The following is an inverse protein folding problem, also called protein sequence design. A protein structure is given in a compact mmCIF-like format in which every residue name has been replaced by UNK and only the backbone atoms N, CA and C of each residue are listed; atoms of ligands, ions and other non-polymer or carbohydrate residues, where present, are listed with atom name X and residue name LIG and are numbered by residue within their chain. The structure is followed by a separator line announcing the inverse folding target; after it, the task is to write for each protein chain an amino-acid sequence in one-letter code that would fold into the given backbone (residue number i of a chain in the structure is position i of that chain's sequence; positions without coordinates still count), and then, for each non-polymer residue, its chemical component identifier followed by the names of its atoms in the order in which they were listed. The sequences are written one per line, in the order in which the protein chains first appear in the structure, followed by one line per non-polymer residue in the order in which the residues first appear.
data_IF_763000989020
#
_entry.id   IF_763000989020
#
_cell.length_a   1.000
_cell.length_b   1.000
_cell.length_c   1.000
_cell.angle_alpha   90.00
_cell.angle_beta   90.00
_cell.angle_gamma   90.00
#
_symmetry.space_group_name_H-M   'P 1'
#
loop_
_entity.id
_entity.type
_entity.pdbx_description
1 polymer ?
#
# COMPACT_ATOMS: atom_id res chain seq x y z
N UNK A 1 -5.22 5.92 16.77
CA UNK A 1 -4.62 4.23 16.76
C UNK A 1 -5.66 4.32 17.60
N UNK A 2 -7.08 3.34 17.41
CA UNK A 2 -8.18 2.55 17.63
C UNK A 2 -7.97 1.50 17.27
N UNK A 3 -7.20 0.55 16.18
CA UNK A 3 -7.36 0.05 14.95
C UNK A 3 -5.97 -1.28 15.76
N UNK A 4 -6.14 -1.43 17.11
CA UNK A 4 -5.08 -2.30 17.82
C UNK A 4 -5.82 -3.22 18.68
N UNK A 5 -6.99 -2.59 18.87
CA UNK A 5 -8.05 -3.47 19.67
C UNK A 5 -9.18 -4.50 18.93
N UNK A 6 -9.37 -3.84 18.01
CA UNK A 6 -10.52 -4.32 17.08
C UNK A 6 -10.40 -5.07 16.31
N UNK A 7 -9.00 -5.76 15.79
CA UNK A 7 -8.85 -6.11 14.94
C UNK A 7 -8.93 -7.86 15.04
N UNK A 8 -9.00 -8.29 16.26
CA UNK A 8 -9.22 -9.88 16.17
C UNK A 8 -10.31 -9.91 16.11
N UNK A 9 -11.41 -8.68 15.72
CA UNK A 9 -12.82 -9.38 16.05
C UNK A 9 -13.64 -10.31 15.04
N UNK A 10 -13.26 -9.49 13.18
CA UNK A 10 -13.35 -10.23 12.09
C UNK A 10 -13.24 -11.61 11.59
N UNK A 11 -11.96 -11.79 12.40
CA UNK A 11 -11.16 -13.05 12.31
C UNK A 11 -11.63 -13.73 13.49
N UNK A 12 -12.28 -13.36 14.61
CA UNK A 12 -12.61 -14.69 15.83
C UNK A 12 -14.16 -14.70 15.15
N UNK A 13 -14.86 -14.28 14.65
CA UNK A 13 -16.23 -14.00 14.06
C UNK A 13 -15.94 -15.55 12.70
N UNK A 14 -14.94 -14.74 11.90
CA UNK A 14 -15.05 -15.80 10.62
C UNK A 14 -14.37 -17.44 10.92
N UNK A 15 -13.90 -17.41 11.84
CA UNK A 15 -13.70 -18.78 12.40
C UNK A 15 -14.65 -19.69 13.02
N UNK A 16 -15.45 -18.63 13.82
CA UNK A 16 -16.96 -19.27 14.21
C UNK A 16 -17.72 -19.27 12.97
N UNK A 17 -17.88 -18.92 12.00
CA UNK A 17 -18.53 -19.38 10.58
C UNK A 17 -17.93 -20.72 10.06
N UNK A 18 -16.81 -20.41 10.06
CA UNK A 18 -16.26 -21.52 9.42
C UNK A 18 -15.79 -23.04 10.13
N UNK A 19 -15.91 -23.20 10.97
CA UNK A 19 -15.71 -24.02 12.50
C UNK A 19 -16.72 -24.47 13.11
N UNK A 20 -17.89 -23.55 13.29
CA UNK A 20 -18.90 -23.67 14.40
C UNK A 20 -19.61 -24.89 14.82
N UNK A 21 -19.75 -25.29 13.47
CA UNK A 21 -20.64 -26.97 13.16
C UNK A 21 -19.94 -27.70 13.73
N UNK A 22 -18.55 -27.64 13.94
CA UNK A 22 -17.86 -28.98 14.06
C UNK A 22 -17.58 -28.77 15.50
N UNK A 23 -17.99 -27.53 16.18
CA UNK A 23 -18.07 -27.11 17.18
C UNK A 23 -19.23 -27.36 18.06
N UNK A 24 -20.19 -27.72 16.94
CA UNK A 24 -21.47 -27.99 18.23
C UNK A 24 -22.65 -26.59 18.00
N UNK A 25 -22.26 -25.37 16.85
CA UNK A 25 -23.08 -24.58 16.71
C UNK A 25 -24.08 -24.85 16.25
N UNK A 26 -25.20 -24.47 16.29
CA UNK A 26 -26.37 -24.75 15.47
C UNK A 26 -26.36 -23.85 13.92
N UNK A 27 -27.17 -24.04 13.37
CA UNK A 27 -27.85 -23.58 12.19
C UNK A 27 -27.85 -21.96 12.19
N UNK A 28 -28.45 -21.43 13.17
CA UNK A 28 -29.08 -20.19 13.51
C UNK A 28 -27.80 -19.34 14.14
N UNK A 29 -27.04 -19.73 14.68
CA UNK A 29 -26.14 -19.14 15.39
C UNK A 29 -24.71 -18.79 14.22
N UNK A 30 -24.78 -20.00 13.51
CA UNK A 30 -23.65 -19.66 12.43
C UNK A 30 -24.09 -18.55 11.27
N UNK A 31 -25.75 -19.04 11.07
CA UNK A 31 -26.17 -17.41 10.45
C UNK A 31 -26.15 -16.07 10.69
N UNK A 32 -26.46 -16.03 12.15
CA UNK A 32 -26.38 -14.85 12.86
C UNK A 32 -24.81 -14.55 12.73
N UNK A 33 -23.68 -15.14 13.18
CA UNK A 33 -22.60 -14.87 12.95
C UNK A 33 -21.95 -14.36 11.58
N UNK A 34 -22.59 -15.15 10.51
CA UNK A 34 -22.32 -14.84 8.61
C UNK A 34 -23.70 -13.74 8.84
N UNK A 35 -24.32 -13.46 8.94
CA UNK A 35 -24.78 -11.88 8.64
C UNK A 35 -24.74 -10.58 9.72
N UNK A 36 -23.98 -10.63 10.88
CA UNK A 36 -23.22 -10.21 11.89
C UNK A 36 -21.96 -9.56 10.66
N UNK A 37 -21.29 -10.91 10.17
CA UNK A 37 -19.61 -10.81 9.65
C UNK A 37 -19.92 -9.77 8.36
N UNK A 38 -21.46 -10.21 7.45
CA UNK A 38 -21.04 -9.24 6.08
C UNK A 38 -21.18 -8.06 6.47
N UNK A 39 -22.06 -7.46 7.12
CA UNK A 39 -22.66 -6.05 7.50
C UNK A 39 -21.40 -5.26 8.35
N UNK A 40 -20.38 -5.86 8.89
CA UNK A 40 -19.22 -5.47 9.13
C UNK A 40 -18.02 -5.58 8.32
N UNK A 41 -17.89 -6.25 7.42
CA UNK A 41 -16.76 -6.54 6.43
C UNK A 41 -16.90 -6.36 4.97
N UNK A 42 -18.36 -5.55 4.82
CA UNK A 42 -18.94 -4.81 3.76
C UNK A 42 -18.92 -3.90 3.49
N UNK A 43 -18.99 -3.11 2.65
CA UNK A 43 -18.77 -1.70 2.45
C UNK A 43 -20.69 -1.74 2.56
N UNK A 44 -20.99 -0.72 3.95
CA UNK A 44 -22.35 -0.49 4.39
C UNK A 44 -22.43 0.96 5.14
N UNK A 45 -22.93 1.66 4.40
CA UNK A 45 -22.97 3.15 5.22
C UNK A 45 -23.87 2.98 6.76
N UNK A 46 -24.53 2.21 7.21
CA UNK A 46 -25.38 2.04 8.08
C UNK A 46 -25.32 0.91 8.53
N UNK A 47 -24.69 0.67 9.94
CA UNK A 47 -24.59 -0.25 10.80
C UNK A 47 -24.89 -0.40 11.91
N UNK A 48 -25.92 -0.57 12.71
CA UNK A 48 -25.86 -0.73 14.30
C UNK A 48 -25.27 -1.63 15.14
N UNK A 49 -23.85 -0.66 15.16
CA UNK A 49 -22.72 -1.35 16.56
C UNK A 49 -23.41 -1.65 17.68
N UNK A 50 -24.35 -1.01 18.25
CA UNK A 50 -25.07 -1.52 19.34
C UNK A 50 -25.98 -2.68 19.18
N UNK A 51 -26.92 -2.46 18.32
CA UNK A 51 -27.08 -3.84 18.10
C UNK A 51 -26.51 -5.23 17.89
N UNK A 52 -25.57 -4.95 16.94
CA UNK A 52 -24.23 -6.23 17.18
C UNK A 52 -23.74 -6.85 18.01
N UNK A 53 -23.40 -5.24 18.96
CA UNK A 53 -22.62 -5.81 19.99
C UNK A 53 -23.30 -6.19 21.11
N UNK A 54 -24.40 -6.01 21.44
CA UNK A 54 -25.51 -6.60 22.02
C UNK A 54 -25.98 -7.95 21.79
N UNK A 55 -26.60 -8.22 20.88
CA UNK A 55 -26.48 -9.57 20.40
C UNK A 55 -25.17 -10.51 20.02
N UNK A 56 -23.94 -10.12 19.98
CA UNK A 56 -22.77 -10.85 19.89
C UNK A 56 -22.70 -11.26 21.72
N UNK A 57 -22.95 -9.87 22.49
CA UNK A 57 -22.27 -10.09 23.94
C UNK A 57 -23.54 -11.54 24.10
N UNK A 58 -24.70 -11.21 24.28
CA UNK A 58 -25.45 -12.68 24.51
C UNK A 58 -24.66 -14.41 23.91
N UNK A 59 -24.21 -14.16 22.96
CA UNK A 59 -24.31 -15.20 21.67
C UNK A 59 -22.99 -15.77 22.50
N UNK A 60 -21.61 -14.47 23.18
CA UNK A 60 -20.60 -15.49 24.08
C UNK A 60 -20.97 -15.71 25.32
N UNK A 61 -21.57 -15.02 25.76
CA UNK A 61 -22.69 -15.33 27.37
C UNK A 61 -22.83 -16.52 27.53
N UNK A 62 -23.58 -16.68 26.87
CA UNK A 62 -24.16 -18.04 26.81
C UNK A 62 -23.48 -19.84 25.73
N UNK A 63 -22.12 -18.88 25.15
CA UNK A 63 -21.47 -20.19 25.02
C UNK A 63 -20.18 -20.15 25.98
N UNK A 64 -20.09 -19.30 26.46
CA UNK A 64 -19.54 -18.91 27.68
C UNK A 64 -19.68 -20.15 28.86
N UNK A 65 -20.67 -20.48 29.40
CA UNK A 65 -21.59 -21.30 30.25
C UNK A 65 -22.15 -22.41 29.51
N UNK A 66 -21.49 -22.73 28.22
CA UNK A 66 -21.54 -24.09 28.15
C UNK A 66 -19.74 -25.00 28.02
N UNK A 67 -19.78 -25.51 29.21
CA UNK A 67 -18.46 -25.73 28.64
C UNK A 67 -18.13 -26.95 27.73
N UNK A 68 -18.99 -28.03 27.40
CA UNK A 68 -19.04 -29.16 26.43
C UNK A 68 -18.88 -28.78 25.36
N UNK A 69 -19.30 -27.45 24.92
CA UNK A 69 -19.14 -26.53 23.45
C UNK A 69 -17.48 -26.08 23.54
N UNK A 70 -17.20 -25.43 24.74
CA UNK A 70 -15.75 -24.77 24.94
C UNK A 70 -15.18 -25.79 24.53
N UNK A 71 -14.73 -27.23 25.26
CA UNK A 71 -13.65 -28.19 24.95
C UNK A 71 -13.89 -28.42 23.24
N UNK A 72 -14.54 -28.47 22.67
CA UNK A 72 -13.74 -28.60 21.18
C UNK A 72 -13.35 -27.07 20.50
N UNK A 73 -13.15 -26.08 21.14
CA UNK A 73 -12.97 -24.58 20.26
C UNK A 73 -11.21 -25.02 20.54
N UNK A 74 -10.54 -24.68 19.63
CA UNK A 74 -9.07 -23.70 20.05
C UNK A 74 -8.88 -23.23 20.98
N UNK A 75 -7.99 -22.98 22.00
CA UNK A 75 -7.71 -22.27 23.06
C UNK A 75 -7.10 -20.67 22.66
N UNK A 76 -6.65 -20.84 21.74
CA UNK A 76 -6.34 -19.56 21.18
C UNK A 76 -7.68 -18.25 20.54
N UNK A 77 -8.84 -19.29 20.13
CA UNK A 77 -10.10 -18.89 19.76
C UNK A 77 -10.69 -18.46 20.93
N UNK A 78 -10.56 -19.32 21.55
CA UNK A 78 -11.39 -19.15 22.96
C UNK A 78 -11.40 -17.50 23.97
N UNK A 79 -9.34 -17.44 23.87
CA UNK A 79 -9.02 -16.22 24.55
C UNK A 79 -8.93 -15.02 23.44
N UNK A 80 -9.29 -14.77 22.29
CA UNK A 80 -9.72 -14.28 21.35
C UNK A 80 -11.51 -13.65 22.09
N UNK A 81 -12.23 -14.59 21.77
CA UNK A 81 -13.58 -14.34 22.35
C UNK A 81 -13.90 -14.11 23.67
N UNK A 82 -12.76 -14.84 24.60
CA UNK A 82 -12.74 -13.45 25.89
C UNK A 82 -12.79 -13.01 26.02
N UNK A 83 -11.88 -12.07 25.18
CA UNK A 83 -11.21 -10.41 25.34
C UNK A 83 -12.17 -9.42 24.82
N UNK A 84 -13.06 -10.37 23.47
CA UNK A 84 -14.10 -9.67 22.60
C UNK A 84 -15.50 -9.48 23.92
N UNK A 85 -15.50 -10.54 24.29
CA UNK A 85 -16.79 -10.39 25.70
C UNK A 85 -16.62 -9.67 26.86
N UNK A 86 -15.49 -9.24 27.44
CA UNK A 86 -14.96 -8.31 28.10
C UNK A 86 -14.99 -7.40 27.58
N UNK A 87 -14.37 -6.88 26.94
CA UNK A 87 -14.60 -5.41 25.59
C UNK A 87 -16.22 -5.36 25.64
N UNK A 88 -16.72 -6.44 25.09
CA UNK A 88 -18.71 -5.32 25.09
C UNK A 88 -19.13 -5.49 26.41
N UNK A 89 -18.68 -6.51 27.48
CA UNK A 89 -19.32 -6.29 28.86
C UNK A 89 -19.07 -5.05 29.36
N UNK A 90 -18.21 -4.44 29.50
CA UNK A 90 -17.03 -3.18 29.97
C UNK A 90 -17.87 -1.65 29.25
N UNK A 91 -18.33 -1.83 28.08
CA UNK A 91 -18.94 -0.84 26.80
C UNK A 91 -19.97 0.06 27.92
N UNK A 92 -20.10 0.64 28.37
CA UNK A 92 -21.52 2.02 28.88
C UNK A 92 -22.06 1.54 26.97
N UNK A 93 -23.59 1.54 27.61
CA UNK A 93 -24.33 1.41 26.15
C UNK A 93 -24.41 2.74 25.72
N UNK A 94 -24.13 3.96 26.96
CA UNK A 94 -23.69 5.40 26.34
C UNK A 94 -22.66 5.78 25.86
N UNK A 95 -21.55 5.07 26.42
CA UNK A 95 -20.26 5.43 25.94
C UNK A 95 -19.23 4.91 24.75
N UNK A 96 -20.30 3.76 23.97
CA UNK A 96 -19.72 3.67 22.75
C UNK A 96 -19.66 4.42 21.88
N UNK A 97 -18.46 4.63 21.34
CA UNK A 97 -17.54 5.97 21.47
C UNK A 97 -17.82 6.57 19.86
N UNK A 98 -18.79 7.00 19.91
CA UNK A 98 -19.62 7.40 18.40
C UNK A 98 -18.68 6.21 17.06
N UNK A 99 -19.18 5.35 17.68
CA UNK A 99 -18.86 4.13 16.24
C UNK A 99 -19.15 4.42 15.01
N UNK A 100 -18.63 5.22 13.99
CA UNK A 100 -18.96 5.30 13.00
C UNK A 100 -20.13 4.61 12.59
N UNK A 101 -21.44 5.01 11.99
CA UNK A 101 -22.41 4.09 11.91
C UNK A 101 -22.40 3.32 10.19
N UNK A 102 -21.28 3.09 10.14
CA UNK A 102 -20.59 2.57 8.85
C UNK A 102 -19.69 1.06 9.18
N UNK A 103 -19.59 0.44 8.21
CA UNK A 103 -18.99 -0.90 8.18
C UNK A 103 -17.23 -0.53 8.26
N UNK A 104 -17.00 -1.72 8.90
CA UNK A 104 -15.28 -1.40 9.18
C UNK A 104 -14.29 -1.12 8.06
N UNK A 105 -15.40 -1.80 6.44
CA UNK A 105 -14.57 -1.17 5.25
C UNK A 105 -14.56 0.53 5.02
N UNK A 106 -15.88 0.67 5.24
CA UNK A 106 -16.50 2.28 4.90
C UNK A 106 -15.67 3.13 5.84
N UNK A 107 -15.25 2.82 7.26
CA UNK A 107 -14.78 3.86 8.14
C UNK A 107 -13.23 3.87 7.80
N UNK A 108 -12.66 2.57 7.23
CA UNK A 108 -11.18 2.58 6.86
C UNK A 108 -11.28 3.26 5.48
N UNK A 109 -12.03 3.49 4.42
CA UNK A 109 -11.53 4.06 3.58
C UNK A 109 -12.27 5.59 3.70
N UNK A 110 -13.34 5.50 4.62
CA UNK A 110 -13.34 6.64 4.49
C UNK A 110 -12.22 7.98 5.61
N UNK A 111 -11.58 6.97 6.79
CA UNK A 111 -10.82 7.98 7.09
C UNK A 111 -9.31 7.79 6.31
N UNK A 112 -9.26 6.83 5.01
CA UNK A 112 -7.84 7.33 4.39
C UNK A 112 -8.26 8.30 3.65
N UNK A 113 -9.59 8.62 3.09
CA UNK A 113 -9.72 9.87 2.22
C UNK A 113 -9.71 11.26 3.26
N UNK A 114 -10.08 11.45 4.14
CA UNK A 114 -9.94 12.23 5.27
C UNK A 114 -8.73 12.52 5.62
N UNK A 115 -7.47 11.64 5.76
CA UNK A 115 -6.14 11.53 6.30
C UNK A 115 -5.72 12.03 5.34
N UNK A 116 -5.55 11.97 4.42
CA UNK A 116 -5.19 12.15 2.75
C UNK A 116 -5.04 13.68 2.33
N UNK A 117 -6.47 14.75 2.91
CA UNK A 117 -6.74 15.54 2.65
C UNK A 117 -6.09 16.88 3.46
N UNK A 118 -5.38 15.81 4.91
CA UNK A 118 -4.77 16.72 5.76
C UNK A 118 -3.33 16.30 5.81
N UNK A 119 -2.82 15.85 4.96
CA UNK A 119 -1.51 15.67 5.07
C UNK A 119 -1.24 16.88 4.65
N UNK A 120 0.66 16.95 5.73
CA UNK A 120 1.58 17.91 5.59
C UNK A 120 2.56 17.16 5.08
N UNK A 121 3.12 18.39 3.83
CA UNK A 121 4.33 17.84 3.12
C UNK A 121 5.61 18.77 3.57
N UNK A 122 6.41 17.69 3.90
CA UNK A 122 8.06 18.30 4.47
C UNK A 122 8.94 18.18 3.22
N UNK A 123 9.53 19.40 3.08
CA UNK A 123 10.39 19.69 1.86
C UNK A 123 11.80 18.88 1.32
N UNK A 124 12.07 18.29 2.55
CA UNK A 124 13.07 17.29 2.72
C UNK A 124 15.03 17.94 1.87
N UNK A 125 14.71 19.42 2.56
CA UNK A 125 16.08 19.76 2.19
C UNK A 125 15.72 20.99 0.64
N UNK A 126 14.81 20.48 -0.01
CA UNK A 126 14.53 21.70 -1.19
C UNK A 126 13.71 23.25 -0.70
N UNK A 127 14.44 23.55 -1.30
CA UNK A 127 13.90 25.06 -1.22
C UNK A 127 12.74 25.44 -1.65
N UNK A 128 11.90 26.36 -1.00
CA UNK A 128 10.42 26.64 -1.27
C UNK A 128 10.71 28.13 -2.76
N UNK A 129 12.14 28.26 -3.03
CA UNK A 129 12.09 29.22 -4.08
C UNK A 129 12.20 28.51 -5.22
N UNK A 130 12.49 26.83 -5.28
CA UNK A 130 12.37 26.22 -6.70
C UNK A 130 11.29 25.61 -7.23
N UNK A 131 11.32 25.95 -8.42
CA UNK A 131 10.25 25.94 -9.11
C UNK A 131 9.88 23.87 -9.04
N UNK A 132 8.91 23.93 -8.57
CA UNK A 132 8.11 22.50 -8.69
C UNK A 132 8.69 22.40 -7.10
N UNK A 133 9.36 22.56 -6.14
CA UNK A 133 9.77 21.63 -5.02
C UNK A 133 8.26 22.26 -4.15
N UNK A 134 7.59 22.58 -4.25
CA UNK A 134 5.96 22.70 -3.59
C UNK A 134 5.27 21.21 -3.97
N UNK A 135 4.89 21.16 -5.21
CA UNK A 135 4.51 20.40 -5.72
C UNK A 135 5.17 18.89 -5.55
N UNK A 136 6.49 19.07 -5.66
CA UNK A 136 7.47 17.40 -5.38
C UNK A 136 6.94 17.28 -3.79
N UNK A 137 7.25 17.87 -2.65
CA UNK A 137 6.66 17.98 -1.41
C UNK A 137 5.58 17.53 -1.29
N UNK A 138 4.67 18.28 -1.62
CA UNK A 138 3.44 17.30 -1.66
C UNK A 138 2.89 16.03 -1.80
N UNK A 139 2.99 16.00 -3.66
CA UNK A 139 3.02 14.75 -4.30
C UNK A 139 3.97 13.76 -3.58
N UNK A 140 5.23 13.34 -2.92
CA UNK A 140 5.69 12.76 -2.25
C UNK A 140 4.94 12.38 -0.79
N UNK A 141 4.37 13.32 -0.05
CA UNK A 141 3.68 12.99 0.77
C UNK A 141 2.72 12.44 0.91
N UNK A 142 1.85 12.88 -0.35
CA UNK A 142 0.22 11.69 -0.50
C UNK A 142 1.24 10.62 -1.16
N UNK A 143 1.91 10.63 -1.73
CA UNK A 143 1.92 9.15 -2.00
C UNK A 143 2.97 8.42 -1.30
N UNK A 144 3.72 9.32 0.27
CA UNK A 144 4.04 7.92 1.15
C UNK A 144 2.78 7.27 1.97
N UNK A 145 1.58 8.62 2.10
CA UNK A 145 0.73 7.93 2.67
C UNK A 145 -0.34 7.19 1.88
N UNK A 146 -0.55 7.43 0.63
CA UNK A 146 -1.37 6.65 0.12
C UNK A 146 -0.92 4.83 -0.28
N UNK A 147 0.67 4.89 -0.05
CA UNK A 147 1.52 3.55 0.35
C UNK A 147 1.60 2.66 1.44
N UNK A 148 1.31 3.49 2.79
CA UNK A 148 1.51 3.21 3.79
C UNK A 148 -0.02 2.45 4.19
N UNK A 149 -0.92 3.75 3.81
CA UNK A 149 -3.07 3.17 3.69
C UNK A 149 -2.71 1.92 3.42
N UNK A 150 -2.50 1.69 1.96
CA UNK A 150 -2.58 0.44 1.27
C UNK A 150 -1.85 -0.51 1.77
N UNK A 151 -0.91 -0.21 2.43
CA UNK A 151 -0.07 -1.97 3.14
C UNK A 151 -0.97 -2.14 4.21
N UNK A 152 -0.88 -1.11 5.09
CA UNK A 152 -1.09 -1.72 6.67
C UNK A 152 -2.75 -1.46 6.59
N UNK A 153 -3.57 -0.85 5.71
CA UNK A 153 -5.18 -0.25 6.10
C UNK A 153 -5.82 -1.44 4.60
N UNK A 154 -5.74 -0.15 4.15
CA UNK A 154 -7.08 -0.53 2.86
C UNK A 154 -7.01 -2.52 2.02
N UNK A 155 -5.71 -2.89 2.22
CA UNK A 155 -5.39 -4.03 1.82
C UNK A 155 -6.27 -5.17 2.33
N UNK A 156 -6.22 -5.63 4.23
CA UNK A 156 -6.72 -6.09 5.11
C UNK A 156 -7.95 -5.39 5.21
N UNK A 157 -8.93 -4.60 4.44
CA UNK A 157 -10.00 -3.81 4.90
C UNK A 157 -10.57 -4.63 3.39
N UNK A 158 -9.94 -4.62 2.51
CA UNK A 158 -10.47 -5.46 1.13
C UNK A 158 -10.36 -7.42 1.61
N UNK A 159 -9.64 -7.69 1.93
CA UNK A 159 -9.45 -9.15 2.58
C UNK A 159 -10.12 -9.55 4.31
N UNK A 160 -10.85 -8.57 4.67
CA UNK A 160 -11.79 -9.11 5.64
C UNK A 160 -12.79 -9.61 5.32
N UNK A 161 -13.49 -9.70 4.06
CA UNK A 161 -15.08 -10.56 3.96
C UNK A 161 -14.39 -11.74 3.59
N UNK A 162 -13.29 -12.25 3.34
CA UNK A 162 -12.85 -13.81 2.94
C UNK A 162 -12.19 -14.12 3.91
N UNK A 163 -12.25 -13.88 5.50
CA UNK A 163 -11.99 -14.49 6.55
C UNK A 163 -13.44 -15.14 6.84
N UNK A 164 -14.20 -15.44 6.57
CA UNK A 164 -15.60 -16.33 6.75
C UNK A 164 -15.43 -17.62 6.08
N UNK A 165 -14.09 -17.90 5.03
CA UNK A 165 -13.94 -19.11 3.80
C UNK A 165 -14.44 -18.76 2.84
N UNK A 166 -15.21 -17.61 2.32
CA UNK A 166 -15.55 -17.00 0.89
C UNK A 166 -14.12 -17.54 0.02
N UNK A 167 -14.33 -17.70 -1.07
CA UNK A 167 -12.97 -17.99 -2.29
C UNK A 167 -12.79 -16.82 -2.28
N UNK A 168 -11.83 -16.70 -2.80
CA UNK A 168 -10.92 -14.93 -2.67
C UNK A 168 -11.64 -14.77 -4.40
N UNK A 169 -12.36 -13.72 -4.78
CA UNK A 169 -12.04 -12.92 -6.26
C UNK A 169 -11.14 -12.96 -7.31
N UNK A 170 -11.59 -12.95 -8.61
CA UNK A 170 -9.88 -12.62 -9.51
C UNK A 170 -9.90 -10.78 -8.87
N UNK A 171 -10.78 -10.42 -8.86
CA UNK A 171 -10.55 -8.64 -8.31
C UNK A 171 -10.17 -8.31 -7.15
N UNK A 172 -10.07 -9.23 -5.95
CA UNK A 172 -9.40 -9.04 -4.87
C UNK A 172 -8.13 -9.59 -4.57
N UNK A 173 -7.62 -10.62 -5.80
CA UNK A 173 -6.24 -10.91 -5.95
C UNK A 173 -5.69 -9.99 -6.88
N UNK A 174 -6.21 -9.19 -7.59
CA UNK A 174 -5.87 -8.15 -8.01
C UNK A 174 -5.44 -6.75 -6.93
N UNK A 175 -6.18 -6.51 -6.18
CA UNK A 175 -6.37 -5.32 -5.39
C UNK A 175 -4.99 -6.06 -4.69
N UNK A 176 -4.93 -7.13 -4.32
CA UNK A 176 -3.25 -7.33 -3.77
C UNK A 176 -2.34 -7.40 -4.48
N UNK A 177 -2.20 -7.27 -5.82
CA UNK A 177 -0.86 -6.86 -6.59
C UNK A 177 -1.22 -5.45 -6.60
N UNK A 178 -1.86 -4.63 -6.57
CA UNK A 178 -1.72 -3.56 -7.16
C UNK A 178 -0.39 -2.38 -6.33
N UNK A 179 0.04 -1.58 -7.22
CA UNK A 179 0.63 -1.25 -7.17
C UNK A 179 1.14 0.06 -6.36
N UNK A 180 1.91 0.62 -5.73
CA UNK A 180 2.16 1.64 -4.56
C UNK A 180 3.41 2.04 -5.00
N UNK A 181 3.48 3.28 -4.98
CA UNK A 181 4.41 4.49 -5.45
C UNK A 181 5.06 5.35 -4.15
N UNK A 182 6.59 5.38 -4.85
CA UNK A 182 7.18 6.07 -3.63
C UNK A 182 8.16 7.19 -4.53
N UNK A 183 8.30 8.80 -4.59
CA UNK A 183 9.27 9.55 -5.41
C UNK A 183 10.11 10.78 -4.70
N UNK A 184 11.09 10.70 -5.24
CA UNK A 184 12.17 11.82 -4.98
C UNK A 184 12.26 12.85 -5.99
N UNK A 185 12.64 14.07 -5.77
CA UNK A 185 12.76 15.45 -6.86
C UNK A 185 11.84 16.19 -6.66
N UNK A 186 11.68 16.97 -7.87
CA UNK A 186 11.16 18.02 -7.77
C UNK A 186 9.51 17.95 -9.07
N UNK A 187 8.62 18.27 -8.80
CA UNK A 187 7.83 18.10 -9.85
C UNK A 187 6.55 19.37 -10.35
N UNK A 188 6.30 19.91 -11.33
CA UNK A 188 4.96 20.84 -11.54
C UNK A 188 4.15 20.11 -12.03
N UNK A 189 2.82 20.34 -11.63
CA UNK A 189 1.72 19.93 -12.28
C UNK A 189 1.27 20.63 -13.40
N UNK A 190 1.57 21.76 -13.90
CA UNK A 190 2.04 23.13 -15.19
C UNK A 190 2.29 22.16 -16.54
N UNK A 191 3.63 21.62 -15.97
CA UNK A 191 4.33 20.97 -17.28
C UNK A 191 3.11 20.22 -18.38
N UNK A 192 3.37 20.45 -19.80
CA UNK A 192 2.45 19.41 -20.15
C UNK A 192 2.55 17.90 -20.26
N UNK A 193 1.66 17.45 -20.39
CA UNK A 193 1.72 16.01 -20.33
C UNK A 193 2.05 15.16 -19.13
N UNK A 194 2.23 15.97 -18.26
CA UNK A 194 2.02 15.50 -16.74
C UNK A 194 1.11 14.71 -16.28
N UNK A 195 0.73 13.53 -15.86
CA UNK A 195 -0.80 13.01 -15.62
C UNK A 195 -1.08 13.05 -14.05
N UNK A 196 -0.24 13.46 -13.55
CA UNK A 196 -0.31 13.99 -12.08
C UNK A 196 -0.93 14.91 -11.41
N UNK A 197 -2.41 14.23 -11.16
CA UNK A 197 -3.50 14.89 -10.50
C UNK A 197 -3.20 14.76 -8.75
N UNK A 198 -3.71 15.81 -8.59
CA UNK A 198 -3.87 15.52 -6.45
C UNK A 198 -4.69 14.57 -6.13
N UNK A 199 -4.51 13.40 -7.14
CA UNK A 199 -5.46 12.10 -6.65
C UNK A 199 -4.71 11.21 -6.49
N UNK A 200 -5.03 10.03 -5.84
CA UNK A 200 -4.15 8.75 -6.02
C UNK A 200 -3.68 7.95 -7.48
N UNK A 201 -2.71 7.64 -7.91
CA UNK A 201 -2.21 7.21 -8.89
C UNK A 201 -3.45 5.72 -8.97
N UNK A 202 -3.56 6.13 -10.37
CA UNK A 202 -5.02 4.79 -10.70
C UNK A 202 -3.92 3.45 -10.55
N UNK A 203 -4.53 2.48 -10.59
CA UNK A 203 -4.21 0.99 -10.23
C UNK A 203 -3.22 1.12 -11.68
N UNK A 204 -2.05 0.80 -11.61
CA UNK A 204 -1.45 0.56 -12.88
C UNK A 204 -1.72 -1.02 -13.00
N UNK A 205 -2.06 -1.86 -14.32
CA UNK A 205 -2.89 -3.10 -14.14
C UNK A 205 -1.29 -3.98 -15.16
N UNK A 206 -0.77 -5.00 -14.08
CA UNK A 206 0.32 -5.76 -14.41
C UNK A 206 -0.36 -6.34 -15.85
N UNK A 207 0.86 -5.97 -16.99
CA UNK A 207 1.22 -6.64 -18.35
C UNK A 207 1.28 -7.56 -18.75
N UNK A 208 1.50 -8.34 -20.15
CA UNK A 208 1.78 -9.23 -19.75
C UNK A 208 3.55 -9.62 -20.17
N UNK A 209 4.62 -8.48 -20.00
CA UNK A 209 5.98 -8.29 -20.63
C UNK A 209 5.94 -6.81 -19.01
N UNK A 210 5.96 -7.53 -18.51
CA UNK A 210 5.72 -6.17 -17.02
C UNK A 210 7.50 -6.52 -15.93
N UNK A 211 7.85 -7.39 -15.93
CA UNK A 211 8.98 -7.64 -15.75
C UNK A 211 10.28 -7.12 -16.16
N UNK A 212 10.39 -6.23 -14.84
CA UNK A 212 12.12 -5.03 -15.60
C UNK A 212 13.56 -6.59 -15.73
N UNK A 213 14.06 -6.01 -16.59
CA UNK A 213 15.23 -7.35 -17.30
C UNK A 213 16.10 -5.87 -17.83
N UNK A 214 15.88 -4.79 -17.69
CA UNK A 214 17.39 -4.11 -17.66
C UNK A 214 17.25 -2.70 -17.45
N UNK A 215 17.64 -1.70 -16.49
CA UNK A 215 17.48 -0.84 -16.69
C UNK A 215 18.90 0.11 -17.68
N UNK A 216 18.68 1.33 -18.11
CA UNK A 216 19.57 2.52 -18.93
C UNK A 216 19.68 3.33 -18.33
N UNK A 217 20.81 4.08 -17.62
CA UNK A 217 21.18 5.36 -17.25
C UNK A 217 22.04 6.13 -17.58
N UNK A 218 21.69 7.38 -17.81
CA UNK A 218 23.36 8.54 -18.15
C UNK A 218 23.20 9.46 -17.42
N UNK A 219 24.58 10.00 -17.57
CA UNK A 219 24.59 11.63 -17.23
C UNK A 219 26.14 11.58 -16.57
N UNK A 220 26.40 13.07 -16.32
CA UNK A 220 27.74 13.61 -16.41
C UNK A 220 27.47 14.23 -14.57
N UNK A 221 26.64 15.40 -14.59
CA UNK A 221 26.26 16.01 -13.52
C UNK A 221 25.36 15.28 -12.72
N UNK A 222 24.16 15.57 -13.42
CA UNK A 222 22.47 15.29 -13.03
C UNK A 222 22.47 13.79 -14.07
N UNK A 223 21.08 13.02 -13.50
CA UNK A 223 20.84 11.84 -14.21
C UNK A 223 20.30 12.50 -15.91
N UNK A 224 20.63 12.24 -16.93
CA UNK A 224 19.66 12.99 -17.81
C UNK A 224 19.41 12.06 -19.06
N UNK A 225 19.50 10.89 -18.38
CA UNK A 225 18.89 9.68 -19.54
C UNK A 225 18.21 8.57 -17.89
N UNK A 226 16.64 8.11 -18.33
CA UNK A 226 16.53 7.04 -17.42
C UNK A 226 15.55 6.55 -18.55
N UNK A 227 15.85 5.02 -18.99
CA UNK A 227 15.09 4.25 -19.51
C UNK A 227 15.33 2.74 -18.83
N UNK A 228 14.01 1.99 -19.18
CA UNK A 228 13.82 0.54 -18.69
C UNK A 228 13.10 -0.56 -19.39
N UNK A 229 13.90 -1.28 -19.29
CA UNK A 229 13.69 -2.56 -20.30
C UNK A 229 12.29 -3.84 -19.60
N UNK A 230 11.41 -4.02 -20.23
CA UNK A 230 10.57 -4.75 -19.63
C UNK A 230 10.25 -5.78 -20.79
N UNK A 231 10.59 -6.91 -20.20
CA UNK A 231 11.03 -8.41 -21.33
C UNK A 231 11.84 -7.92 -21.92
N UNK A 232 11.61 -8.21 -22.97
CA UNK A 232 12.20 -7.85 -24.48
C UNK A 232 12.44 -6.18 -25.23
N UNK A 233 11.39 -5.76 -24.26
CA UNK A 233 10.69 -4.10 -24.94
C UNK A 233 11.78 -2.51 -24.51
N UNK A 234 12.50 -2.23 -24.36
CA UNK A 234 12.89 -0.82 -23.68
C UNK A 234 11.71 0.07 -23.77
N UNK A 235 11.08 0.57 -22.62
CA UNK A 235 10.33 1.38 -22.67
C UNK A 235 10.58 2.61 -22.56
N UNK A 236 9.62 3.64 -22.48
CA UNK A 236 10.25 5.01 -22.57
C UNK A 236 11.35 5.63 -22.45
N UNK A 237 12.07 6.42 -22.95
CA UNK A 237 13.65 6.88 -22.54
C UNK A 237 12.73 8.35 -21.71
N UNK A 238 13.28 8.75 -20.55
CA UNK A 238 13.18 9.69 -20.03
C UNK A 238 14.02 10.60 -19.85
N UNK A 239 14.03 12.29 -20.58
CA UNK A 239 15.50 12.80 -20.18
C UNK A 239 15.92 13.73 -21.83
N UNK A 240 17.04 13.55 -22.24
CA UNK A 240 17.53 13.21 -23.50
C UNK A 240 18.26 11.74 -24.07
N UNK A 241 17.79 11.48 -25.21
CA UNK A 241 18.01 10.39 -25.98
C UNK A 241 19.36 10.37 -26.59
N UNK A 242 20.30 11.46 -26.49
CA UNK A 242 21.70 11.06 -26.86
C UNK A 242 22.70 11.96 -25.34
N UNK A 243 22.66 11.48 -24.30
CA UNK A 243 23.50 11.08 -23.48
C UNK A 243 24.95 11.16 -24.25
N UNK A 244 26.09 11.43 -23.52
CA UNK A 244 27.42 11.20 -23.80
C UNK A 244 27.61 9.66 -23.42
N UNK A 245 28.26 8.95 -24.18
CA UNK A 245 27.85 7.84 -23.90
C UNK A 245 28.99 7.17 -23.36
N UNK A 246 30.53 7.98 -22.91
CA UNK A 246 31.27 7.46 -21.89
C UNK A 246 30.59 7.72 -20.35
N UNK A 247 29.43 8.46 -20.30
CA UNK A 247 28.63 8.77 -18.88
C UNK A 247 27.33 7.56 -18.83
N UNK A 248 27.34 6.99 -20.05
CA UNK A 248 26.01 6.19 -19.11
C UNK A 248 26.51 4.79 -18.68
N UNK A 249 25.68 3.69 -18.35
CA UNK A 249 25.45 2.62 -17.53
C UNK A 249 23.86 1.47 -18.07
N UNK A 250 24.26 0.56 -17.71
CA UNK A 250 23.22 -0.34 -17.82
C UNK A 250 23.14 -1.05 -15.85
N UNK A 251 22.21 -2.22 -16.37
CA UNK A 251 22.17 -2.95 -15.59
C UNK A 251 21.54 -4.17 -15.81
N UNK A 252 21.70 -5.39 -15.64
CA UNK A 252 20.63 -6.59 -16.75
C UNK A 252 20.14 -6.74 -15.24
N UNK A 253 19.18 -7.33 -15.60
CA UNK A 253 18.05 -8.02 -14.15
C UNK A 253 17.98 -9.44 -14.82
N UNK A 254 18.84 -10.44 -13.74
CA UNK A 254 18.85 -11.72 -14.47
C UNK A 254 17.62 -12.22 -13.87
N UNK A 255 17.09 -14.07 -14.47
CA UNK A 255 15.95 -15.06 -14.37
C UNK A 255 16.24 -14.62 -12.47
N UNK A 256 15.09 -14.91 -11.52
CA UNK A 256 14.95 -14.63 -9.88
C UNK A 256 15.75 -13.42 -9.58
N UNK A 257 16.39 -12.41 -9.75
CA UNK A 257 16.82 -11.10 -9.54
C UNK A 257 15.56 -10.43 -9.55
N UNK A 258 15.52 -9.18 -8.53
CA UNK A 258 14.89 -8.19 -8.78
C UNK A 258 14.93 -7.17 -8.17
N UNK A 259 14.76 -5.77 -8.75
CA UNK A 259 15.05 -4.58 -8.16
C UNK A 259 14.22 -4.17 -6.96
N UNK A 260 14.89 -4.10 -5.55
CA UNK A 260 13.84 -3.80 -4.16
C UNK A 260 14.30 -2.31 -3.46
N UNK A 261 15.14 -1.55 -3.74
CA UNK A 261 15.97 -0.36 -2.91
C UNK A 261 16.31 0.49 -4.44
N UNK A 262 16.12 2.05 -4.31
CA UNK A 262 16.38 2.99 -5.24
C UNK A 262 17.63 4.23 -3.98
N UNK A 263 18.56 4.12 -3.81
CA UNK A 263 18.76 5.78 -3.51
C UNK A 263 18.90 6.26 -4.51
N UNK A 264 18.51 7.78 -3.73
CA UNK A 264 18.05 9.09 -4.67
C UNK A 264 18.89 10.07 -4.20
N UNK A 265 19.96 10.85 -5.11
CA UNK A 265 20.51 12.15 -4.64
C UNK A 265 19.72 13.48 -5.68
N UNK A 266 19.18 13.98 -4.89
CA UNK A 266 18.39 15.32 -5.06
C UNK A 266 18.59 16.72 -5.17
N UNK A 267 18.12 17.77 -5.66
CA UNK A 267 18.06 18.74 -5.29
C UNK A 267 17.09 19.88 -6.65
N UNK A 268 17.82 21.02 -6.94
CA UNK A 268 17.27 21.30 -8.36
C UNK A 268 17.42 20.56 -9.63
N UNK A 269 18.00 19.34 -9.32
CA UNK A 269 18.12 18.06 -10.44
C UNK A 269 18.04 16.68 -9.92
N UNK A 270 18.04 15.74 -10.67
CA UNK A 270 17.72 14.30 -10.25
C UNK A 270 19.41 13.92 -10.59
N UNK A 271 20.27 13.89 -9.08
CA UNK A 271 21.75 13.71 -9.08
C UNK A 271 22.21 12.88 -9.54
N UNK A 272 21.87 11.35 -8.99
CA UNK A 272 21.95 10.11 -9.16
C UNK A 272 20.81 9.32 -8.37
N UNK A 273 20.76 8.26 -9.01
CA UNK A 273 19.29 7.30 -8.51
C UNK A 273 19.89 5.88 -8.78
N UNK A 274 21.05 5.48 -8.43
CA UNK A 274 21.63 3.70 -8.34
C UNK A 274 20.45 2.60 -7.89
N UNK A 275 19.88 1.76 -8.69
CA UNK A 275 18.51 0.70 -8.25
C UNK A 275 19.85 -0.31 -7.96
N UNK A 276 19.40 -0.83 -6.80
CA UNK A 276 19.84 -1.63 -6.29
C UNK A 276 19.03 -3.21 -6.36
N UNK A 277 19.85 -4.88 -6.92
CA UNK A 277 19.12 -5.80 -6.70
C UNK A 277 19.43 -6.37 -5.39
N UNK A 278 18.23 -7.70 -5.35
CA UNK A 278 18.23 -8.17 -4.45
C UNK A 278 19.90 -9.33 -4.08
N UNK A 279 20.37 -8.93 -5.15
CA UNK A 279 21.58 -10.07 -4.81
C UNK A 279 22.85 -9.00 -4.78
N UNK A 280 22.69 -7.89 -4.51
CA UNK A 280 23.14 -6.70 -3.27
C UNK A 280 24.32 -6.09 -4.79
N UNK A 281 24.19 -6.52 -6.23
CA UNK A 281 24.54 -5.47 -7.11
C UNK A 281 23.66 -4.47 -7.30
N UNK A 282 23.81 -3.89 -8.37
CA UNK A 282 23.22 -2.26 -8.38
C UNK A 282 23.65 -1.79 -9.34
N UNK A 283 22.90 -0.97 -10.19
CA UNK A 283 23.55 0.06 -11.39
C UNK A 283 24.62 1.34 -10.74
N UNK A 284 25.26 0.66 -11.73
CA UNK A 284 26.91 2.09 -11.93
C UNK A 284 26.48 3.64 -11.73
N UNK A 285 26.79 4.53 -10.74
CA UNK A 285 25.92 5.58 -10.19
C UNK A 285 26.53 6.30 -11.45
N UNK A 286 25.00 7.15 -12.02
CA UNK A 286 25.77 8.67 -12.68
C UNK A 286 25.05 9.87 -12.28
N UNK A 287 25.76 10.55 -12.92
CA UNK A 287 25.35 12.16 -12.28
C UNK A 287 25.91 11.96 -10.52
N UNK A 288 25.63 13.02 -10.25
CA UNK A 288 27.07 13.44 -8.95
C UNK A 288 26.43 14.63 -8.24
N UNK A 289 25.40 15.07 -8.50
CA UNK A 289 24.66 16.67 -8.20
C UNK A 289 23.73 16.08 -7.14
N UNK A 290 23.01 17.11 -6.51
CA UNK A 290 21.97 16.88 -5.26
C UNK A 290 22.62 16.81 -3.87
N UNK A 291 21.90 17.83 -3.18
CA UNK A 291 22.50 17.86 -1.79
C UNK A 291 21.51 16.59 -0.68
N UNK A 292 20.74 16.58 -1.22
CA UNK A 292 19.74 15.91 -0.89
C UNK A 292 19.87 14.45 -0.61
N UNK A 293 19.74 13.06 0.43
CA UNK A 293 19.77 12.05 0.20
C UNK A 293 18.66 11.18 0.31
N UNK A 294 17.79 10.93 -0.77
CA UNK A 294 16.19 9.56 0.28
C UNK A 294 16.83 8.38 -0.72
N UNK A 295 15.72 7.49 0.16
CA UNK A 295 15.55 6.39 -0.39
C UNK A 295 14.10 5.95 -0.59
N UNK A 296 13.74 5.33 -1.81
CA UNK A 296 12.69 4.66 -1.78
C UNK A 296 12.57 2.96 -2.24
N UNK A 297 12.03 2.50 -1.20
CA UNK A 297 11.53 1.20 -1.03
C UNK A 297 10.75 0.88 -0.14
N UNK A 298 10.33 -0.51 -0.14
CA UNK A 298 9.14 -0.87 0.89
C UNK A 298 9.70 -2.28 1.08
N UNK A 299 9.25 -2.90 2.25
CA UNK A 299 9.89 -4.42 2.70
C UNK A 299 8.69 -4.95 2.08
N UNK A 300 9.20 -6.08 1.36
CA UNK A 300 8.42 -6.99 0.66
C UNK A 300 7.62 -7.06 -0.52
N UNK A 301 8.95 -5.94 -0.79
CA UNK A 301 8.31 -5.33 -2.24
C UNK A 301 9.65 -5.53 -3.26
N UNK A 302 9.02 -5.40 -4.59
CA UNK A 302 10.14 -5.19 -5.73
C UNK A 302 9.79 -4.21 -6.70
N UNK A 303 10.44 -3.41 -6.81
CA UNK A 303 10.25 -1.91 -8.02
C UNK A 303 10.08 -3.04 -9.61
N UNK A 304 8.59 -2.45 -9.89
CA UNK A 304 7.78 -3.05 -10.86
C UNK A 304 7.62 -1.82 -12.37
N UNK A 305 7.47 -0.53 -11.74
CA UNK A 305 7.90 0.78 -13.12
C UNK A 305 9.08 2.30 -12.72
N UNK A 306 8.77 2.26 -13.19
CA UNK A 306 10.31 3.60 -12.64
C UNK A 306 9.78 4.44 -13.78
N UNK A 307 9.58 6.11 -13.56
CA UNK A 307 9.08 7.04 -14.22
C UNK A 307 10.17 8.10 -13.73
N UNK A 308 11.00 8.72 -14.51
CA UNK A 308 11.91 9.56 -14.62
C UNK A 308 10.86 10.99 -15.22
N UNK A 309 11.05 12.33 -14.57
CA UNK A 309 10.38 13.17 -14.42
C UNK A 309 10.91 14.80 -15.15
N UNK A 310 10.34 15.38 -15.97
CA UNK A 310 11.38 16.45 -16.85
C UNK A 310 10.87 17.27 -17.01
N UNK A 311 11.53 18.46 -16.62
CA UNK A 311 10.59 20.08 -17.06
C UNK A 311 11.29 20.25 -18.54
N UNK A 312 10.96 20.67 -19.61
CA UNK A 312 11.79 20.97 -21.11
C UNK A 312 12.18 22.48 -20.59
N UNK A 313 12.20 23.06 -19.73
CA UNK A 313 12.06 24.61 -19.81
C UNK A 313 12.96 24.84 -19.06
N UNK A 314 13.90 23.86 -17.98
CA UNK A 314 14.65 24.39 -16.61
C UNK A 314 15.99 24.08 -17.18
N UNK A 315 17.20 24.87 -17.05
CA UNK A 315 18.14 25.05 -16.62
C UNK A 315 18.68 24.14 -15.48
N UNK A 316 19.40 23.64 -15.25
CA UNK A 316 20.52 22.78 -16.02
C UNK A 316 20.39 21.65 -16.64
N UNK A 317 20.91 20.71 -17.67
CA UNK A 317 20.01 19.65 -18.11
C UNK A 317 19.59 18.82 -16.93
N UNK A 318 19.19 17.82 -17.66
CA UNK A 318 18.76 16.69 -16.64
C UNK A 318 17.24 16.49 -16.14
N UNK A 319 17.03 15.32 -15.57
CA UNK A 319 15.67 14.75 -14.75
C UNK A 319 15.65 15.55 -13.54
N UNK A 320 14.87 16.08 -13.30
CA UNK A 320 14.08 17.02 -11.56
C UNK A 320 13.46 15.78 -10.63
N UNK A 321 13.30 14.84 -11.27
CA UNK A 321 12.83 13.65 -10.26
C UNK A 321 12.65 12.28 -10.68
N UNK A 322 11.60 11.67 -9.63
CA UNK A 322 11.80 9.56 -10.44
C UNK A 322 10.64 9.46 -9.33
N UNK A 323 9.89 8.59 -10.24
CA UNK A 323 8.89 7.89 -9.51
C UNK A 323 8.97 6.29 -9.77
N UNK A 324 9.41 5.75 -8.60
CA UNK A 324 9.14 3.95 -8.46
C UNK A 324 8.10 3.71 -7.97
N UNK A 325 7.67 2.98 -8.64
CA UNK A 325 6.32 1.88 -8.28
C UNK A 325 6.50 0.49 -7.82
N UNK A 326 5.75 0.43 -6.89
CA UNK A 326 6.34 -1.16 -6.03
C UNK A 326 5.52 -2.25 -6.52
N UNK A 327 5.26 -3.26 -6.22
CA UNK A 327 4.21 -4.43 -5.87
C UNK A 327 5.22 -5.31 -4.68
N UNK A 328 3.83 -6.03 -4.30
CA UNK A 328 4.48 -7.35 -3.21
C UNK A 328 4.96 -8.36 -4.17
N UNK A 329 6.46 -8.96 -3.32
CA UNK A 329 6.58 -10.32 -3.61
C UNK A 329 5.97 -11.44 -3.69
N UNK A 330 4.79 -11.71 -2.66
CA UNK A 330 4.61 -13.25 -2.28
C UNK A 330 3.38 -13.28 -3.43
N UNK A 331 2.61 -12.26 -4.42
CA UNK A 331 1.99 -12.84 -5.25
C UNK A 331 2.82 -12.97 -7.03
N UNK A 332 3.86 -13.70 -7.08
CA UNK A 332 3.93 -14.12 -7.95
C UNK A 332 3.39 -15.38 -8.48
N UNK A 333 2.24 -15.75 -9.29
CA UNK A 333 1.86 -16.90 -9.71
C UNK A 333 2.72 -17.11 -10.29
N UNK A 334 2.98 -18.35 -10.36
CA UNK A 334 3.49 -19.11 -11.09
C UNK A 334 3.03 -19.55 -12.62
#
# INVERSE_FOLDING_TARGET
MVCTRSDNAPEAIGRGIQHGRKWGFSADEVNFLQETFDKLTTETAAVSHAEIASRHRIFLENLMLDDSRMSNVPEETIQKWKAVHVYLATMDEHAVPAIDGSSYVTYAKTMYESGRDNIKSEWEGLSGDDIGAKHGANFRAKMQYDADMNIHVLNYADFWLYLAGKHFTEEALTNLDDEIFASRGRYDIRVNGNPWEDKPFPPVKRGSNDQITAIYAGGITNVELLQIKYGDTWGAAYGSPKPDPASTTDLDVNAGEYLYWVDVWFGQKLGCAPFWLNTKNKLREVGSSGGTKGELWFADHQVTSVYGIKYESSALSGLEGIIVGFRPLFLKSD
#
